data_IF_606531541059
#
_entry.id   IF_606531541059
#
_cell.length_a   1.000
_cell.length_b   1.000
_cell.length_c   1.000
_cell.angle_alpha   90.00
_cell.angle_beta   90.00
_cell.angle_gamma   90.00
#
_symmetry.space_group_name_H-M   'P 1'
#
loop_
_entity.id
_entity.type
_entity.pdbx_description
1 polymer ?
#
# COMPACT_ATOMS: atom_id res chain seq x y z
N UNK A 1 -56.90 67.75 -4.43
CA UNK A 1 -56.64 66.48 -4.53
C UNK A 1 -55.31 66.39 -6.00
N UNK A 2 -54.12 65.73 -5.54
CA UNK A 2 -53.06 65.29 -6.41
C UNK A 2 -52.95 63.98 -6.13
N UNK A 3 -53.06 63.41 -7.54
CA UNK A 3 -52.61 61.62 -7.60
C UNK A 3 -50.98 61.46 -7.60
N UNK A 4 -50.63 60.79 -6.30
CA UNK A 4 -49.48 60.62 -5.80
C UNK A 4 -49.38 59.22 -7.09
N UNK A 5 -47.85 59.19 -7.70
CA UNK A 5 -47.23 58.28 -8.84
C UNK A 5 -46.00 57.74 -7.77
N UNK A 6 -47.13 56.29 -8.10
CA UNK A 6 -45.66 55.48 -7.32
C UNK A 6 -44.52 54.85 -8.85
N UNK A 7 -43.65 55.21 -8.38
CA UNK A 7 -42.66 54.79 -9.62
C UNK A 7 -41.80 53.35 -9.09
N UNK A 8 -42.00 52.61 -9.85
CA UNK A 8 -41.57 50.93 -9.60
C UNK A 8 -40.49 50.96 -9.70
N UNK A 9 -39.72 50.64 -8.88
CA UNK A 9 -37.93 50.42 -8.87
C UNK A 9 -37.87 49.24 -9.41
N UNK A 10 -37.74 48.94 -10.46
CA UNK A 10 -36.94 47.42 -11.18
C UNK A 10 -35.03 46.84 -10.26
N UNK A 11 -35.73 45.82 -9.12
CA UNK A 11 -34.50 45.38 -8.77
C UNK A 11 -34.08 44.24 -10.02
N UNK A 12 -33.14 44.63 -10.61
CA UNK A 12 -32.03 43.74 -11.45
C UNK A 12 -31.49 42.62 -10.55
N UNK A 13 -31.98 41.78 -10.78
CA UNK A 13 -31.17 40.66 -9.60
C UNK A 13 -29.94 40.14 -10.82
N UNK A 14 -29.09 40.39 -9.33
CA UNK A 14 -27.90 39.76 -9.68
C UNK A 14 -27.83 38.11 -9.85
N UNK A 15 -27.70 37.25 -10.82
CA UNK A 15 -27.40 36.03 -11.11
C UNK A 15 -25.80 35.83 -10.70
N UNK A 16 -26.00 34.79 -9.52
CA UNK A 16 -24.86 34.26 -8.79
C UNK A 16 -24.61 33.13 -10.07
N UNK A 17 -23.44 32.94 -10.51
CA UNK A 17 -23.31 32.39 -11.35
C UNK A 17 -22.25 31.36 -10.22
N UNK A 18 -22.62 30.47 -9.87
CA UNK A 18 -21.88 29.09 -9.13
C UNK A 18 -21.00 28.67 -9.94
N UNK A 19 -19.78 29.31 -9.81
CA UNK A 19 -18.82 28.54 -10.29
C UNK A 19 -18.55 27.19 -9.80
N UNK A 20 -18.66 26.23 -10.49
CA UNK A 20 -18.13 25.16 -9.96
C UNK A 20 -17.55 24.55 -10.80
N UNK A 21 -16.04 24.66 -9.24
CA UNK A 21 -14.45 24.08 -9.42
C UNK A 21 -15.12 22.54 -9.82
N UNK A 22 -14.60 22.66 -10.92
CA UNK A 22 -14.31 20.92 -11.10
C UNK A 22 -13.21 20.88 -10.87
N UNK A 23 -12.81 20.38 -9.67
CA UNK A 23 -11.19 19.78 -8.70
C UNK A 23 -10.95 18.92 -10.06
N UNK A 24 -10.49 19.11 -11.19
CA UNK A 24 -9.27 18.16 -11.55
C UNK A 24 -8.20 17.39 -11.16
N UNK A 25 -8.19 16.51 -11.22
CA UNK A 25 -6.79 15.51 -10.39
C UNK A 25 -5.78 16.57 -10.53
N UNK A 26 -4.94 16.65 -9.63
CA UNK A 26 -3.58 17.70 -10.11
C UNK A 26 -3.05 16.68 -11.50
N UNK A 27 -2.39 17.43 -12.01
CA UNK A 27 -1.22 16.69 -13.33
C UNK A 27 -0.23 16.30 -12.42
N UNK A 28 0.77 16.32 -11.57
CA UNK A 28 1.49 16.29 -10.81
C UNK A 28 1.37 14.78 -10.34
N UNK A 29 0.35 14.72 -10.16
CA UNK A 29 0.33 12.88 -9.36
C UNK A 29 0.07 11.71 -11.07
N UNK A 30 -0.53 12.35 -11.28
CA UNK A 30 -0.29 11.04 -13.25
C UNK A 30 1.17 11.40 -13.78
N UNK A 31 1.79 12.29 -13.79
CA UNK A 31 2.91 12.73 -14.24
C UNK A 31 4.09 11.75 -13.26
N UNK A 32 3.77 11.62 -11.67
CA UNK A 32 4.97 10.86 -11.12
C UNK A 32 4.61 9.27 -11.52
N UNK A 33 2.80 9.22 -11.31
CA UNK A 33 2.15 7.93 -11.89
C UNK A 33 3.02 7.39 -13.15
N UNK A 34 3.12 8.10 -14.49
CA UNK A 34 3.67 7.58 -15.31
C UNK A 34 5.49 7.38 -15.43
N UNK A 35 5.97 8.13 -14.27
CA UNK A 35 7.52 7.93 -14.40
C UNK A 35 7.78 7.02 -13.25
N UNK A 36 6.96 6.52 -12.47
CA UNK A 36 7.45 5.84 -11.39
C UNK A 36 6.90 4.14 -12.47
N UNK A 37 5.95 4.29 -13.41
CA UNK A 37 5.57 2.95 -14.22
C UNK A 37 6.95 3.15 -15.13
N UNK A 38 6.76 3.67 -15.49
CA UNK A 38 7.94 4.15 -16.91
C UNK A 38 9.90 3.36 -16.07
N UNK A 39 10.12 3.79 -14.86
CA UNK A 39 11.33 3.53 -14.24
C UNK A 39 10.76 1.75 -13.81
N UNK A 40 9.86 1.29 -13.36
CA UNK A 40 9.97 0.11 -12.90
C UNK A 40 9.80 -1.16 -14.63
N UNK A 41 9.33 -0.08 -15.70
CA UNK A 41 9.13 -1.12 -17.02
C UNK A 41 10.62 -1.03 -17.69
N UNK A 42 11.68 0.12 -16.79
CA UNK A 42 12.73 0.10 -17.61
C UNK A 42 13.94 -0.42 -16.78
N UNK A 43 13.71 -1.05 -15.37
CA UNK A 43 14.45 -1.82 -14.61
C UNK A 43 15.18 -3.22 -16.14
N UNK A 44 16.25 -3.47 -15.93
CA UNK A 44 16.46 -4.63 -16.63
C UNK A 44 16.09 -5.64 -15.42
N UNK A 45 15.07 -6.82 -16.02
CA UNK A 45 14.59 -7.62 -15.27
C UNK A 45 15.69 -8.80 -15.32
N UNK A 46 16.70 -8.50 -14.73
CA UNK A 46 16.71 -10.34 -14.12
C UNK A 46 15.70 -10.95 -13.80
N UNK A 47 15.41 -11.96 -15.04
CA UNK A 47 13.88 -12.95 -14.28
C UNK A 47 13.81 -12.96 -12.83
N UNK A 48 12.95 -12.40 -11.76
CA UNK A 48 13.02 -12.91 -10.72
C UNK A 48 12.94 -14.56 -10.77
N UNK A 49 14.28 -15.00 -9.80
CA UNK A 49 14.03 -16.49 -9.29
C UNK A 49 12.56 -17.19 -8.70
N UNK A 50 12.68 -18.14 -10.15
CA UNK A 50 11.17 -18.88 -10.21
C UNK A 50 10.78 -19.49 -8.89
N UNK A 51 11.50 -19.30 -7.29
CA UNK A 51 11.93 -20.17 -6.27
C UNK A 51 12.35 -19.26 -5.54
N UNK A 52 12.07 -19.09 -3.96
CA UNK A 52 12.45 -18.50 -2.99
C UNK A 52 14.12 -19.17 -2.73
N UNK A 53 14.98 -18.30 -2.66
CA UNK A 53 16.27 -18.01 -2.53
C UNK A 53 16.69 -18.38 -0.87
N UNK A 54 17.61 -19.13 -0.07
CA UNK A 54 17.99 -18.89 0.87
C UNK A 54 19.36 -18.60 1.12
N UNK A 55 19.90 -18.23 2.27
CA UNK A 55 21.51 -18.20 2.31
C UNK A 55 22.27 -17.88 1.24
N UNK A 56 22.53 -17.22 0.76
CA UNK A 56 23.52 -16.27 -0.02
C UNK A 56 24.82 -15.88 -0.34
N UNK A 57 25.59 -16.21 0.53
CA UNK A 57 26.36 -15.32 0.56
C UNK A 57 27.12 -14.60 -0.45
N UNK A 58 27.49 -13.19 -0.66
CA UNK A 58 28.06 -12.35 -1.27
C UNK A 58 30.00 -13.07 -1.77
N UNK A 59 29.98 -14.05 -2.65
CA UNK A 59 31.31 -14.23 -3.11
C UNK A 59 31.78 -13.66 -5.21
N UNK A 60 32.77 -12.87 -4.42
CA UNK A 60 33.30 -12.46 -5.74
C UNK A 60 32.18 -11.14 -6.20
N UNK A 61 31.36 -10.27 -5.62
CA UNK A 61 30.77 -9.35 -5.79
C UNK A 61 29.14 -10.10 -6.40
N UNK A 62 28.90 -11.26 -6.06
CA UNK A 62 27.62 -11.74 -6.05
C UNK A 62 27.11 -12.24 -5.45
N UNK A 63 25.88 -12.23 -4.93
CA UNK A 63 24.68 -13.40 -4.32
C UNK A 63 24.09 -14.26 -5.26
N UNK A 64 24.25 -15.47 -4.77
CA UNK A 64 23.48 -16.88 -5.79
C UNK A 64 23.43 -16.69 -7.34
N UNK A 65 25.16 -15.74 -7.33
CA UNK A 65 25.66 -15.94 -8.79
C UNK A 65 24.71 -14.85 -9.67
N UNK A 66 23.54 -13.90 -9.34
CA UNK A 66 22.82 -13.27 -10.02
C UNK A 66 22.86 -11.94 -9.52
N UNK A 67 22.84 -11.44 -8.41
CA UNK A 67 22.25 -10.55 -7.71
C UNK A 67 23.51 -9.59 -7.22
N UNK A 68 24.29 -8.97 -7.83
CA UNK A 68 25.49 -8.01 -7.67
C UNK A 68 25.17 -7.38 -5.60
N UNK A 69 26.09 -7.85 -5.37
CA UNK A 69 26.69 -7.34 -3.38
C UNK A 69 27.50 -6.89 -3.28
N UNK A 70 28.01 -6.13 -2.51
CA UNK A 70 29.36 -6.08 -1.59
C UNK A 70 29.22 -5.65 -0.04
N UNK A 71 29.56 -6.62 0.74
CA UNK A 71 29.89 -6.47 2.25
C UNK A 71 28.58 -6.70 2.64
N UNK A 72 27.44 -7.43 1.94
CA UNK A 72 26.37 -7.70 2.23
C UNK A 72 25.77 -9.30 1.53
N UNK A 73 25.42 -10.00 2.15
CA UNK A 73 24.80 -11.63 1.93
C UNK A 73 23.68 -11.09 2.26
N UNK A 74 23.02 -12.05 0.98
CA UNK A 74 21.09 -12.30 0.43
C UNK A 74 21.35 -13.36 1.33
N UNK A 75 20.25 -12.93 2.45
CA UNK A 75 19.37 -13.99 3.97
C UNK A 75 18.45 -14.63 3.20
N UNK A 76 17.83 -14.09 2.69
CA UNK A 76 16.50 -14.42 1.81
C UNK A 76 16.05 -13.78 0.87
N UNK A 77 15.04 -14.37 -0.25
CA UNK A 77 14.36 -13.65 -1.27
C UNK A 77 13.08 -14.75 -1.53
N UNK A 78 12.00 -13.62 -1.74
CA UNK A 78 10.65 -14.59 -2.16
C UNK A 78 10.28 -13.73 -2.88
N UNK A 79 10.08 -14.40 -4.22
CA UNK A 79 9.19 -13.76 -5.65
C UNK A 79 8.17 -13.34 -5.15
N UNK A 80 7.90 -12.09 -6.08
CA UNK A 80 6.36 -11.23 -5.57
C UNK A 80 5.38 -12.08 -6.08
N UNK A 81 5.69 -12.90 -7.14
CA UNK A 81 4.47 -13.94 -7.87
C UNK A 81 3.92 -14.76 -6.55
N UNK A 82 5.18 -15.33 -5.72
CA UNK A 82 4.62 -16.42 -4.90
C UNK A 82 3.79 -16.16 -4.22
N UNK A 83 3.61 -15.03 -3.66
CA UNK A 83 2.34 -14.26 -3.25
C UNK A 83 1.27 -13.65 -3.90
N UNK A 84 0.72 -14.22 -4.85
CA UNK A 84 -0.27 -13.81 -5.74
C UNK A 84 -0.34 -12.09 -6.09
N UNK A 85 0.92 -11.60 -6.31
CA UNK A 85 1.11 -10.67 -6.58
C UNK A 85 1.88 -9.74 -7.62
N UNK A 86 1.75 -8.56 -8.10
CA UNK A 86 3.20 -8.11 -9.09
C UNK A 86 3.73 -6.87 -8.62
N UNK A 87 3.72 -6.32 -8.16
CA UNK A 87 4.81 -5.24 -7.42
C UNK A 87 4.82 -5.06 -6.04
N UNK A 88 5.95 -4.67 -5.69
CA UNK A 88 5.73 -4.51 -3.85
C UNK A 88 6.09 -2.61 -3.88
N UNK A 89 5.83 -2.33 -2.89
CA UNK A 89 6.14 -0.92 -2.57
C UNK A 89 6.39 -0.36 -1.18
N UNK A 90 5.47 -0.86 -0.08
CA UNK A 90 6.02 -0.33 1.20
C UNK A 90 5.97 -1.37 1.89
N UNK A 91 7.28 -1.36 2.96
CA UNK A 91 7.79 -2.26 4.01
C UNK A 91 7.77 -1.88 5.54
N UNK A 92 7.33 -2.60 6.27
CA UNK A 92 7.41 -2.18 7.71
C UNK A 92 7.87 -3.81 8.30
N UNK A 93 8.26 -3.53 9.97
CA UNK A 93 8.14 -4.39 10.46
C UNK A 93 7.32 -4.40 12.18
N UNK A 94 6.95 -5.77 12.82
CA UNK A 94 6.52 -5.74 13.70
C UNK A 94 7.20 -7.04 14.76
N UNK A 95 7.76 -6.51 15.63
CA UNK A 95 8.05 -7.55 16.76
C UNK A 95 7.03 -7.36 17.67
N UNK A 96 6.77 -9.04 18.05
CA UNK A 96 5.68 -9.10 18.77
C UNK A 96 6.16 -9.31 20.61
N UNK A 97 5.46 -8.28 21.00
CA UNK A 97 5.56 -8.49 22.24
C UNK A 97 5.52 -9.42 23.64
N UNK A 98 4.89 -10.37 22.87
CA UNK A 98 4.58 -11.73 23.48
C UNK A 98 5.87 -12.31 23.65
N UNK A 99 6.39 -12.79 22.93
CA UNK A 99 7.36 -14.02 22.83
C UNK A 99 8.88 -13.23 21.65
N UNK A 100 8.69 -12.00 21.18
CA UNK A 100 9.87 -11.52 20.55
C UNK A 100 10.02 -12.12 19.06
N UNK A 101 8.86 -12.36 18.94
CA UNK A 101 9.05 -13.19 16.93
C UNK A 101 8.88 -11.78 16.01
N UNK A 102 9.65 -11.75 15.31
CA UNK A 102 9.77 -10.67 14.31
C UNK A 102 9.00 -11.33 12.70
N UNK A 103 8.49 -9.89 12.34
CA UNK A 103 7.38 -10.20 11.45
C UNK A 103 7.20 -8.82 10.10
N UNK A 104 7.62 -9.57 9.03
CA UNK A 104 7.58 -8.45 7.81
C UNK A 104 6.27 -8.44 6.97
N UNK A 105 5.43 -6.87 6.86
CA UNK A 105 4.41 -6.22 6.34
C UNK A 105 5.14 -5.89 5.10
N UNK A 106 4.72 -6.81 4.25
CA UNK A 106 5.30 -6.35 2.58
C UNK A 106 3.82 -5.54 2.02
N UNK A 107 4.01 -4.38 1.91
CA UNK A 107 2.68 -3.35 0.71
C UNK A 107 3.02 -4.12 -0.63
N UNK A 108 1.85 -4.56 -1.32
CA UNK A 108 1.46 -5.30 -2.79
C UNK A 108 0.57 -4.27 -3.42
N UNK A 109 0.66 -4.69 -4.80
CA UNK A 109 -0.19 -3.65 -5.59
C UNK A 109 -2.12 -4.24 -4.97
N UNK A 110 -2.15 -5.52 -4.78
CA UNK A 110 -3.22 -6.13 -4.41
C UNK A 110 -3.78 -6.15 -2.79
N UNK A 111 -3.04 -5.63 -1.68
CA UNK A 111 -3.11 -6.14 -0.29
C UNK A 111 -1.89 -5.37 0.33
N UNK A 112 -1.84 -6.35 1.67
CA UNK A 112 -0.35 -6.59 2.11
C UNK A 112 -0.23 -7.74 2.89
N UNK A 113 0.72 -8.43 2.19
CA UNK A 113 1.65 -9.81 2.57
C UNK A 113 2.10 -9.79 3.98
N UNK A 114 2.41 -10.83 5.17
CA UNK A 114 3.08 -10.82 6.31
C UNK A 114 3.79 -12.46 6.12
N UNK A 115 4.58 -12.12 6.40
CA UNK A 115 5.72 -13.11 6.71
C UNK A 115 6.63 -12.92 8.30
N UNK A 116 6.72 -14.32 9.07
CA UNK A 116 7.01 -14.64 9.94
C UNK A 116 8.92 -14.81 9.83
N UNK A 117 9.31 -14.24 10.25
CA UNK A 117 11.15 -14.02 10.60
C UNK A 117 11.97 -15.34 11.33
N UNK A 118 10.58 -16.02 12.61
CA UNK A 118 11.20 -16.66 13.16
C UNK A 118 13.08 -17.07 12.64
N UNK A 119 12.55 -17.65 11.40
CA UNK A 119 13.64 -18.10 10.75
C UNK A 119 14.08 -17.38 10.15
N UNK A 120 15.34 -16.58 9.66
CA UNK A 120 15.15 -15.34 8.67
C UNK A 120 15.48 -15.70 7.41
N UNK A 121 16.61 -16.75 7.45
CA UNK A 121 16.97 -17.63 5.61
C UNK A 121 15.51 -18.05 5.06
N UNK A 122 14.72 -18.57 6.36
CA UNK A 122 13.36 -19.13 5.66
C UNK A 122 11.80 -18.58 6.29
N UNK A 123 11.81 -17.16 5.17
CA UNK A 123 10.68 -16.09 5.77
C UNK A 123 9.34 -17.03 5.61
N UNK A 124 8.34 -17.47 6.16
CA UNK A 124 7.50 -18.71 6.75
C UNK A 124 5.76 -16.97 5.74
N UNK A 125 5.79 -17.37 4.88
CA UNK A 125 4.48 -16.31 4.69
C UNK A 125 3.24 -17.09 4.96
N UNK A 126 2.69 -16.16 5.67
CA UNK A 126 1.17 -16.35 6.79
C UNK A 126 0.40 -16.13 5.87
N UNK A 127 -0.02 -14.89 4.77
CA UNK A 127 -1.17 -14.91 4.06
C UNK A 127 -1.00 -13.42 3.59
N UNK A 128 -2.65 -12.79 3.58
CA UNK A 128 -2.47 -11.47 2.85
C UNK A 128 -3.64 -11.13 3.60
N UNK A 129 -3.91 -9.72 3.87
CA UNK A 129 -4.43 -8.56 3.70
C UNK A 129 -4.99 -8.28 2.42
N UNK A 130 -5.92 -8.61 1.52
CA UNK A 130 -6.48 -7.96 0.37
C UNK A 130 -6.49 -6.53 0.53
N UNK A 131 -6.65 -5.58 -0.71
CA UNK A 131 -7.05 -4.60 -0.70
C UNK A 131 -8.71 -4.10 -0.70
N UNK A 132 -8.63 -3.13 0.14
CA UNK A 132 -10.05 -2.80 0.13
C UNK A 132 -11.12 -2.50 -1.21
N UNK A 133 -9.84 -2.00 -2.26
CA UNK A 133 -10.30 -2.05 -3.42
C UNK A 133 -9.74 -2.37 -4.56
N UNK A 134 -9.85 -1.47 -5.53
CA UNK A 134 -8.60 -1.78 -7.06
C UNK A 134 -7.27 -1.80 -6.22
N UNK A 135 -6.34 -2.53 -7.31
CA UNK A 135 -5.08 -2.55 -7.44
C UNK A 135 -4.31 -1.05 -7.35
N UNK A 136 -3.24 -0.67 -6.40
CA UNK A 136 -2.20 -0.12 -6.59
C UNK A 136 -0.71 -0.12 -6.33
N UNK A 137 0.04 0.45 -6.71
CA UNK A 137 1.35 0.85 -7.06
C UNK A 137 1.69 1.66 -5.63
N UNK A 138 0.85 2.25 -4.91
CA UNK A 138 0.87 3.30 -4.04
C UNK A 138 0.16 2.80 -2.84
N UNK A 139 1.10 1.24 -1.89
CA UNK A 139 0.44 1.40 -0.93
C UNK A 139 1.28 1.14 0.36
N UNK A 140 0.90 1.88 1.59
CA UNK A 140 1.90 2.43 2.52
C UNK A 140 0.93 1.55 3.90
N UNK A 141 1.95 1.12 4.59
CA UNK A 141 1.97 0.09 6.32
C UNK A 141 2.50 0.77 7.00
N UNK A 142 1.44 1.22 8.28
CA UNK A 142 2.56 1.51 9.44
C UNK A 142 1.91 1.06 10.59
N UNK A 143 2.84 -0.03 11.98
CA UNK A 143 2.25 -0.41 12.78
C UNK A 143 1.93 0.53 13.96
N UNK A 144 1.12 0.56 14.64
CA UNK A 144 0.94 1.17 16.34
C UNK A 144 0.16 0.29 17.12
N UNK A 145 1.01 0.15 18.30
CA UNK A 145 0.26 -0.87 19.38
C UNK A 145 -0.58 -2.06 18.73
N UNK A 146 0.24 -2.78 18.25
CA UNK A 146 -0.46 -4.18 17.56
C UNK A 146 -1.30 -4.07 16.64
N UNK A 147 -1.07 -3.20 16.00
CA UNK A 147 -2.32 -3.02 14.92
C UNK A 147 -1.10 -2.37 13.80
N UNK A 148 -1.54 -3.23 12.92
CA UNK A 148 -1.30 -2.13 11.27
C UNK A 148 -2.38 -1.19 10.27
N UNK A 149 -2.08 -0.42 9.95
CA UNK A 149 -2.80 0.96 9.08
C UNK A 149 -2.23 0.91 7.94
N UNK A 150 -2.95 0.56 7.21
CA UNK A 150 -2.95 0.34 5.33
C UNK A 150 -3.51 1.61 4.58
N UNK A 151 -3.02 2.31 3.95
CA UNK A 151 -3.59 3.30 3.20
C UNK A 151 -3.34 2.60 1.75
N UNK A 152 -4.04 3.57 1.03
CA UNK A 152 -3.64 3.34 -0.71
C UNK A 152 -3.67 4.56 -1.45
N UNK A 153 -3.15 5.14 -2.09
CA UNK A 153 -3.24 6.30 -2.72
C UNK A 153 -3.63 6.00 -4.51
N UNK A 154 -4.21 6.78 -5.03
CA UNK A 154 -4.71 7.33 -6.06
C UNK A 154 -5.47 5.49 -6.33
N UNK A 155 -6.41 5.35 -5.96
CA UNK A 155 -6.92 3.80 -5.28
C UNK A 155 -8.90 4.26 -5.13
N UNK A 156 -8.93 4.76 -5.25
CA UNK A 156 -10.46 5.62 -4.86
C UNK A 156 -10.33 5.71 -3.71
N UNK A 157 -11.84 5.08 -3.63
CA UNK A 157 -12.49 5.32 -2.11
C UNK A 157 -11.77 4.29 -0.83
N UNK A 158 -10.39 4.00 -1.19
CA UNK A 158 -9.85 3.00 -0.28
C UNK A 158 -9.98 3.06 1.44
N UNK A 159 -9.87 4.31 1.59
CA UNK A 159 -9.49 4.86 3.37
C UNK A 159 -8.36 3.91 4.03
N UNK A 160 -8.77 3.40 4.84
CA UNK A 160 -7.63 3.26 6.07
C UNK A 160 -8.09 1.82 6.72
N UNK A 161 -7.34 0.62 5.98
CA UNK A 161 -7.73 -0.57 6.74
C UNK A 161 -6.84 -1.01 8.02
N UNK A 162 -7.25 -1.14 8.94
CA UNK A 162 -7.08 -1.50 10.12
C UNK A 162 -7.09 -3.38 10.59
N UNK A 163 -5.52 -3.69 11.02
CA UNK A 163 -5.52 -5.27 11.01
C UNK A 163 -4.83 -5.67 12.00
N UNK A 164 -5.52 -6.59 13.04
CA UNK A 164 -5.00 -6.71 14.63
C UNK A 164 -3.55 -7.64 14.07
N UNK A 165 -2.37 -7.45 14.48
CA UNK A 165 -1.06 -8.29 14.40
C UNK A 165 -1.14 -9.44 15.29
N UNK A 166 -1.55 -9.21 15.94
CA UNK A 166 -2.19 -10.67 16.94
C UNK A 166 -2.21 -11.40 16.18
N UNK A 167 -3.14 -11.71 15.62
CA UNK A 167 -3.39 -12.23 14.41
C UNK A 167 -2.64 -13.36 14.06
N UNK A 168 -1.45 -12.60 13.65
CA UNK A 168 -0.19 -13.83 12.57
C UNK A 168 -0.13 -14.91 14.04
N UNK A 169 -0.13 -14.61 15.07
CA UNK A 169 0.57 -15.75 16.02
C UNK A 169 0.22 -16.94 15.89
N UNK A 170 -0.65 -17.72 15.34
CA UNK A 170 -1.60 -18.92 15.52
C UNK A 170 -1.87 -18.99 14.16
N UNK A 171 -1.30 -18.87 12.75
CA UNK A 171 -2.11 -18.92 11.90
C UNK A 171 -1.76 -20.57 11.49
N UNK A 172 -2.75 -21.70 11.80
CA UNK A 172 -2.12 -22.88 11.62
C UNK A 172 -1.74 -23.76 10.55
N UNK A 173 -2.67 -23.06 9.05
CA UNK A 173 -2.34 -23.26 7.85
C UNK A 173 -2.11 -22.40 6.90
N UNK A 174 -0.85 -21.67 7.12
CA UNK A 174 -0.38 -20.47 6.07
C UNK A 174 -0.57 -21.34 4.72
N UNK A 175 -0.50 -20.52 3.33
CA UNK A 175 -0.97 -19.01 3.73
C UNK A 175 -2.58 -18.77 3.68
N UNK A 176 -2.85 -18.18 4.45
CA UNK A 176 -4.16 -17.53 4.83
C UNK A 176 -4.96 -15.93 3.88
N UNK A 177 -6.09 -16.13 3.62
CA UNK A 177 -6.65 -14.63 3.45
C UNK A 177 -7.09 -13.41 4.28
N UNK A 178 -6.51 -12.83 5.03
CA UNK A 178 -7.16 -12.12 5.95
C UNK A 178 -8.38 -11.03 5.54
N UNK A 179 -8.64 -10.81 6.59
CA UNK A 179 -9.97 -9.59 6.54
C UNK A 179 -9.41 -8.43 7.44
N UNK A 180 -9.88 -7.13 7.30
CA UNK A 180 -9.53 -6.51 7.97
C UNK A 180 -10.45 -5.84 9.40
N UNK A 181 -9.88 -5.69 10.51
CA UNK A 181 -10.80 -5.93 11.84
C UNK A 181 -11.57 -4.46 12.07
N UNK A 182 -11.34 -3.56 11.43
CA UNK A 182 -11.50 -2.31 10.89
C UNK A 182 -10.83 -1.41 9.76
N UNK A 183 -11.89 -0.73 9.31
CA UNK A 183 -11.95 0.13 7.96
C UNK A 183 -12.50 1.56 8.23
N UNK A 184 -11.32 2.80 8.09
CA UNK A 184 -12.08 4.03 7.99
C UNK A 184 -11.83 4.53 6.88
N UNK A 185 -13.05 5.39 6.64
CA UNK A 185 -13.59 5.98 5.11
C UNK A 185 -13.10 7.39 4.88
N UNK A 186 -12.52 8.23 6.38
CA UNK A 186 -12.37 9.32 5.89
C UNK A 186 -13.37 10.07 6.03
N UNK A 187 -14.75 9.86 6.34
CA UNK A 187 -15.78 10.49 6.27
C UNK A 187 -15.91 11.07 8.00
N UNK A 188 -15.85 12.37 8.41
CA UNK A 188 -16.17 12.80 10.00
C UNK A 188 -17.75 11.80 10.27
N UNK A 189 -17.48 11.52 11.39
CA UNK A 189 -18.41 10.39 12.67
C UNK A 189 -19.89 11.39 12.68
N UNK A 190 -21.07 10.41 12.22
CA UNK A 190 -22.01 11.38 12.49
C UNK A 190 -21.98 12.09 13.74
#
# INVERSE_FOLDING_TARGET
MLPIRFRATVVRGLALASLLLATAPLPAQDALDATMQAQLAARPAAPPPAAPLHESPCVAGMAAGTYPCHNVDLVAFVPVASVGASTTNSLWGWTDPQDGTEYALVGLNNGVAFFDLGVPDHPLYLGKLPTHTGSSIWRDVRVHANHAYVVSDNNGAHGMQVFDLTRLRDVAAPPVSFTEDAHYTGAPPP
#
